data_IF_304046171496
#
_entry.id   IF_304046171496
#
_cell.length_a   1.000
_cell.length_b   1.000
_cell.length_c   1.000
_cell.angle_alpha   90.00
_cell.angle_beta   90.00
_cell.angle_gamma   90.00
#
_symmetry.space_group_name_H-M   'P 1'
#
loop_
_entity.id
_entity.type
_entity.pdbx_description
1 polymer ?
#
# COMPACT_ATOMS: atom_id res chain seq x y z
N UNK A 1 20.91 2.72 -32.81
CA UNK A 1 20.08 3.45 -31.41
C UNK A 1 20.79 2.70 -30.46
N UNK A 2 20.93 3.76 -29.36
CA UNK A 2 21.96 3.62 -28.50
C UNK A 2 21.59 2.56 -27.47
N UNK A 3 21.98 1.32 -27.26
CA UNK A 3 21.17 0.67 -26.53
C UNK A 3 21.75 0.57 -24.78
N UNK A 4 22.39 2.02 -24.64
CA UNK A 4 23.27 1.97 -23.24
C UNK A 4 22.05 2.03 -22.04
N UNK A 5 21.72 1.27 -21.69
CA UNK A 5 20.43 1.14 -20.30
C UNK A 5 21.03 2.42 -19.17
N UNK A 6 19.73 3.18 -19.22
CA UNK A 6 19.88 4.49 -17.76
C UNK A 6 19.73 4.21 -16.82
N UNK A 7 19.95 3.72 -15.55
CA UNK A 7 20.07 3.22 -14.58
C UNK A 7 19.39 4.23 -13.88
N UNK A 8 19.37 5.22 -13.71
CA UNK A 8 18.72 6.54 -12.96
C UNK A 8 17.09 6.44 -13.36
N UNK A 9 17.12 6.55 -15.02
CA UNK A 9 15.11 6.29 -15.00
C UNK A 9 14.89 5.27 -14.68
N UNK A 10 15.46 3.90 -14.67
CA UNK A 10 15.16 2.16 -14.41
C UNK A 10 14.85 2.54 -12.57
N UNK A 11 15.76 3.28 -11.81
CA UNK A 11 15.66 3.22 -10.25
C UNK A 11 14.25 4.09 -10.08
N UNK A 12 14.43 5.50 -11.06
CA UNK A 12 13.21 6.36 -11.08
C UNK A 12 11.86 5.82 -11.04
N UNK A 13 11.77 5.06 -12.40
CA UNK A 13 10.34 4.59 -12.69
C UNK A 13 10.08 3.63 -11.21
N UNK A 14 11.05 3.00 -11.50
CA UNK A 14 10.98 1.77 -10.14
C UNK A 14 10.44 2.24 -8.54
N UNK A 15 11.12 3.38 -8.07
CA UNK A 15 10.63 3.87 -7.48
C UNK A 15 9.41 4.56 -7.50
N UNK A 16 8.70 5.46 -8.36
CA UNK A 16 7.60 5.87 -8.79
C UNK A 16 6.40 4.59 -8.13
N UNK A 17 6.37 3.50 -9.30
CA UNK A 17 5.75 2.72 -9.13
C UNK A 17 5.54 2.41 -7.88
N UNK A 18 6.49 2.42 -7.00
CA UNK A 18 6.50 1.35 -5.50
C UNK A 18 6.09 2.63 -4.79
N UNK A 19 5.98 4.20 -5.17
CA UNK A 19 5.76 5.01 -4.22
C UNK A 19 4.22 5.06 -4.61
N UNK A 20 3.54 4.54 -5.53
CA UNK A 20 2.06 4.48 -5.89
C UNK A 20 1.03 3.49 -5.66
N UNK A 21 1.91 2.27 -5.22
CA UNK A 21 1.53 1.44 -4.35
C UNK A 21 1.35 1.68 -3.10
N UNK A 22 2.03 2.15 -2.46
CA UNK A 22 2.49 2.51 -0.93
C UNK A 22 1.75 3.73 -0.48
N UNK A 23 0.36 3.09 -0.46
CA UNK A 23 -1.09 3.84 0.20
C UNK A 23 -0.96 4.20 1.74
N UNK A 24 -1.82 4.58 2.18
CA UNK A 24 -2.54 4.85 3.57
C UNK A 24 -2.34 3.35 4.15
N UNK A 25 -3.35 2.65 3.35
CA UNK A 25 -3.42 1.02 3.99
C UNK A 25 -2.29 0.52 3.93
N UNK A 26 -1.33 0.54 2.87
CA UNK A 26 0.05 -0.10 3.15
C UNK A 26 1.22 0.66 4.38
N UNK A 27 1.09 2.13 4.35
CA UNK A 27 1.89 2.57 5.48
C UNK A 27 1.06 2.42 7.14
N UNK A 28 0.20 2.02 7.32
CA UNK A 28 -0.37 1.41 8.65
C UNK A 28 -0.32 0.14 8.87
N UNK A 29 0.17 -0.61 7.59
CA UNK A 29 0.04 -2.14 7.80
C UNK A 29 -0.93 -2.91 7.60
N UNK A 30 -2.21 -1.71 7.37
CA UNK A 30 -3.71 -2.86 7.26
C UNK A 30 -4.02 -3.65 6.30
N UNK A 31 -2.94 -3.51 5.33
CA UNK A 31 -3.47 -4.23 4.18
C UNK A 31 -2.25 -5.24 3.82
N UNK A 32 -1.64 -5.35 4.75
CA UNK A 32 -0.46 -6.34 4.97
C UNK A 32 -1.00 -7.25 5.90
N UNK A 33 -1.23 -6.66 6.97
CA UNK A 33 -2.07 -7.70 8.22
C UNK A 33 -3.21 -8.86 7.15
N UNK A 34 -4.01 -7.78 6.89
CA UNK A 34 -5.74 -8.86 5.66
C UNK A 34 -5.15 -9.25 4.97
N UNK A 35 -4.19 -8.62 4.54
CA UNK A 35 -4.40 -9.68 3.06
C UNK A 35 -2.98 -10.75 3.12
N UNK A 36 -2.01 -11.01 3.97
CA UNK A 36 -0.68 -11.67 4.21
C UNK A 36 -0.83 -12.11 5.71
N UNK A 37 -0.82 -11.40 6.33
CA UNK A 37 -0.20 -11.83 7.91
C UNK A 37 -1.33 -12.77 8.61
N UNK A 38 -3.17 -12.56 8.29
CA UNK A 38 -3.90 -13.05 9.05
C UNK A 38 -4.34 -14.56 8.50
N UNK A 39 -3.51 -15.28 7.45
CA UNK A 39 -3.65 -16.26 6.97
C UNK A 39 -2.67 -17.29 7.80
N UNK A 40 -1.76 -16.85 8.91
CA UNK A 40 -1.26 -18.18 9.16
C UNK A 40 -0.38 -18.94 8.46
N UNK A 41 -0.01 -19.87 9.22
CA UNK A 41 0.90 -21.20 8.80
C UNK A 41 2.13 -20.65 7.74
N UNK A 42 2.20 -21.22 6.54
CA UNK A 42 3.06 -20.85 5.24
C UNK A 42 2.70 -20.03 4.73
N UNK A 43 1.94 -19.27 4.64
CA UNK A 43 1.19 -18.14 3.77
C UNK A 43 2.06 -16.69 4.15
N UNK A 44 2.06 -16.45 4.61
CA UNK A 44 2.77 -14.84 5.03
C UNK A 44 4.22 -15.20 4.25
N UNK A 45 5.06 -15.68 4.08
CA UNK A 45 5.84 -16.33 3.09
C UNK A 45 5.78 -16.73 1.46
N UNK A 46 4.49 -17.74 1.38
CA UNK A 46 3.85 -17.98 0.05
C UNK A 46 3.58 -16.66 -0.59
N UNK A 47 2.68 -16.41 0.31
CA UNK A 47 1.87 -14.96 -0.53
C UNK A 47 2.98 -13.43 -1.36
N UNK A 48 3.76 -13.31 -0.38
CA UNK A 48 4.95 -12.34 -1.01
C UNK A 48 5.49 -12.91 -2.09
N UNK A 49 5.84 -13.87 -2.28
CA UNK A 49 6.61 -14.78 -3.84
C UNK A 49 5.50 -14.74 -4.88
N UNK A 50 4.19 -14.98 -4.29
CA UNK A 50 3.08 -15.22 -5.84
C UNK A 50 3.18 -13.56 -5.71
N UNK A 51 3.36 -12.72 -5.00
CA UNK A 51 2.86 -11.19 -5.21
C UNK A 51 3.67 -10.17 -6.37
N UNK A 52 5.02 -11.05 -5.93
CA UNK A 52 6.96 -10.64 -7.16
C UNK A 52 6.26 -11.14 -7.93
N UNK A 53 5.69 -12.32 -8.41
CA UNK A 53 5.72 -13.00 -9.77
C UNK A 53 4.45 -12.67 -10.38
N UNK A 54 3.59 -11.78 -9.72
CA UNK A 54 2.31 -11.29 -10.17
C UNK A 54 2.43 -9.43 -10.97
N UNK A 55 3.26 -8.96 -9.66
CA UNK A 55 3.67 -7.45 -9.69
C UNK A 55 4.64 -7.61 -10.74
N UNK A 56 5.44 -8.25 -11.22
CA UNK A 56 6.57 -8.62 -11.85
C UNK A 56 5.81 -8.62 -13.86
N UNK A 57 5.09 -9.51 -13.76
CA UNK A 57 4.27 -9.49 -14.76
C UNK A 57 3.39 -8.72 -15.49
N UNK A 58 2.91 -7.98 -14.31
CA UNK A 58 1.86 -7.02 -14.58
C UNK A 58 2.43 -5.46 -15.00
N UNK A 59 3.83 -5.03 -14.12
CA UNK A 59 4.56 -4.18 -14.72
C UNK A 59 5.26 -4.14 -15.81
N UNK A 60 5.36 -5.61 -16.66
CA UNK A 60 6.27 -5.97 -17.41
C UNK A 60 5.52 -5.38 -18.86
N UNK A 61 4.15 -6.30 -18.50
CA UNK A 61 3.29 -6.24 -19.72
C UNK A 61 2.53 -4.70 -19.50
N UNK A 62 2.26 -4.34 -18.63
CA UNK A 62 2.29 -2.42 -18.43
C UNK A 62 3.11 -1.58 -19.25
N UNK A 63 4.22 -1.59 -18.79
CA UNK A 63 5.33 -0.73 -18.97
C UNK A 63 5.67 -1.12 -20.75
N UNK A 64 5.68 -2.32 -21.07
CA UNK A 64 5.93 -2.62 -22.88
C UNK A 64 4.68 -2.11 -23.73
N UNK A 65 3.44 -2.48 -23.09
CA UNK A 65 2.76 -1.66 -23.86
C UNK A 65 2.93 -0.20 -24.33
N UNK A 66 3.06 0.82 -22.80
CA UNK A 66 3.27 1.99 -22.66
C UNK A 66 4.65 2.28 -23.55
N UNK A 67 5.52 1.86 -23.72
CA UNK A 67 6.83 1.98 -24.14
C UNK A 67 6.75 1.86 -26.28
N UNK A 68 5.72 0.42 -26.47
CA UNK A 68 5.58 0.76 -27.91
C UNK A 68 4.51 1.70 -27.96
N UNK A 69 3.08 1.50 -27.62
CA UNK A 69 2.12 2.53 -28.44
C UNK A 69 2.56 4.30 -27.85
N UNK A 70 3.00 4.73 -27.16
CA UNK A 70 3.63 5.98 -26.64
C UNK A 70 2.60 6.94 -26.73
N UNK A 71 1.44 5.98 -25.65
CA UNK A 71 0.06 7.01 -25.78
C UNK A 71 -0.31 8.40 -25.87
N UNK A 72 -1.18 9.25 -26.50
CA UNK A 72 -0.95 10.79 -26.46
C UNK A 72 -1.48 11.21 -24.71
N UNK A 73 -2.55 10.56 -24.30
CA UNK A 73 -3.21 10.45 -22.90
C UNK A 73 -2.76 9.08 -22.39
N UNK A 74 -2.56 9.18 -20.98
CA UNK A 74 -2.50 7.82 -20.28
C UNK A 74 -4.15 7.17 -20.05
N UNK A 75 -5.10 7.68 -20.20
CA UNK A 75 -6.50 7.05 -20.25
C UNK A 75 -6.60 6.67 -21.09
N UNK A 76 -5.77 6.21 -22.25
CA UNK A 76 -6.25 5.52 -23.63
C UNK A 76 -5.81 4.28 -23.62
N UNK A 77 -4.97 4.09 -22.27
CA UNK A 77 -4.26 2.28 -22.13
C UNK A 77 -5.86 2.00 -21.89
N UNK A 78 -7.20 2.06 -20.92
CA UNK A 78 -8.39 1.28 -20.60
C UNK A 78 -8.90 1.44 -22.08
N UNK A 79 -9.18 2.16 -22.89
CA UNK A 79 -9.61 1.77 -24.30
C UNK A 79 -8.90 0.70 -25.61
N UNK A 80 -7.37 1.23 -25.03
CA UNK A 80 -6.51 -0.22 -25.63
C UNK A 80 -6.96 -1.25 -25.10
N UNK A 81 -6.69 -1.59 -23.39
CA UNK A 81 -7.44 -3.05 -22.89
C UNK A 81 -8.66 -3.76 -23.12
N UNK A 82 -9.72 -2.90 -22.93
CA UNK A 82 -11.28 -3.30 -23.01
C UNK A 82 -11.82 -2.96 -23.51
N UNK A 83 -11.68 -2.32 -24.82
CA UNK A 83 -12.09 -1.57 -26.14
C UNK A 83 -12.88 -0.25 -25.87
N UNK A 84 -13.32 0.09 -26.75
CA UNK A 84 -13.81 1.26 -26.44
C UNK A 84 -15.08 1.96 -25.49
N UNK A 85 -15.86 0.96 -25.53
CA UNK A 85 -17.48 1.06 -24.38
C UNK A 85 -16.56 1.07 -23.21
N UNK A 86 -16.33 -0.45 -22.75
CA UNK A 86 -16.06 -0.61 -21.61
C UNK A 86 -14.76 -0.09 -20.73
N UNK A 87 -13.49 0.42 -21.59
CA UNK A 87 -12.46 1.27 -21.37
C UNK A 87 -12.91 2.89 -20.79
N UNK A 88 -13.91 3.46 -21.42
CA UNK A 88 -14.75 4.60 -20.89
C UNK A 88 -15.21 4.67 -19.74
N UNK A 89 -16.08 3.22 -19.50
CA UNK A 89 -17.05 2.57 -18.07
C UNK A 89 -15.50 2.54 -17.03
N UNK A 90 -14.77 2.24 -17.24
CA UNK A 90 -13.22 1.79 -16.34
C UNK A 90 -12.61 3.37 -16.38
N UNK A 91 -12.51 3.60 -17.18
CA UNK A 91 -11.66 5.22 -16.91
C UNK A 91 -12.51 6.14 -16.29
N UNK A 92 -13.50 6.36 -15.90
CA UNK A 92 -14.22 7.24 -15.36
C UNK A 92 -14.38 7.00 -14.44
N UNK A 93 -14.78 5.03 -13.83
CA UNK A 93 -14.77 4.31 -12.68
C UNK A 93 -13.48 4.30 -11.77
N UNK A 94 -12.47 4.84 -12.40
CA UNK A 94 -11.47 4.60 -12.02
C UNK A 94 -10.75 6.38 -11.25
N UNK A 95 -11.17 7.26 -12.26
CA UNK A 95 -10.80 8.02 -12.10
C UNK A 95 -11.86 9.04 -10.53
N UNK A 96 -12.91 8.62 -10.52
CA UNK A 96 -13.64 8.37 -9.91
C UNK A 96 -13.32 8.08 -8.37
N UNK A 97 -12.62 6.57 -8.44
CA UNK A 97 -11.79 6.06 -7.05
C UNK A 97 -11.11 6.49 -6.96
N UNK A 98 -9.92 7.24 -7.48
CA UNK A 98 -8.82 8.01 -7.42
C UNK A 98 -8.75 8.91 -6.75
N UNK A 99 -10.03 9.86 -7.22
CA UNK A 99 -10.20 11.55 -6.30
C UNK A 99 -10.79 10.93 -4.91
N UNK A 100 -11.94 10.03 -5.13
CA UNK A 100 -12.11 9.31 -3.11
C UNK A 100 -11.15 8.77 -2.71
N UNK A 101 -10.19 8.26 -3.23
CA UNK A 101 -8.94 8.14 -2.46
C UNK A 101 -8.07 9.30 -2.10
N UNK A 102 -8.38 10.13 -2.87
CA UNK A 102 -7.59 11.18 -2.28
C UNK A 102 -7.67 12.00 -1.34
N UNK A 103 -9.22 11.89 -1.71
CA UNK A 103 -9.49 12.33 -0.04
C UNK A 103 -9.35 12.11 1.24
N UNK A 104 -9.27 10.77 1.32
CA UNK A 104 -8.89 9.25 2.34
C UNK A 104 -7.70 9.62 2.92
N UNK A 105 -6.96 10.05 1.60
CA UNK A 105 -5.13 10.35 2.04
C UNK A 105 -4.73 11.64 2.95
N UNK A 106 -5.86 12.91 2.30
CA UNK A 106 -6.06 14.11 2.77
C UNK A 106 -6.46 14.10 4.39
N UNK A 107 -7.25 13.18 4.94
CA UNK A 107 -7.67 13.42 6.03
C UNK A 107 -6.96 12.22 6.95
N UNK A 108 -6.02 11.32 6.36
CA UNK A 108 -5.50 10.25 6.79
C UNK A 108 -3.92 11.68 7.40
N UNK A 109 -3.36 12.31 6.54
CA UNK A 109 -2.19 12.91 6.73
C UNK A 109 -2.96 14.11 7.98
N UNK A 110 -3.69 14.46 7.94
CA UNK A 110 -4.28 15.31 9.12
C UNK A 110 -4.38 14.68 10.31
N UNK A 111 -4.70 13.25 10.32
CA UNK A 111 -5.27 12.76 11.86
C UNK A 111 -3.42 12.90 12.21
N UNK A 112 -2.94 12.24 11.12
CA UNK A 112 -1.29 12.22 11.47
C UNK A 112 -0.71 13.17 12.11
N UNK A 113 -0.52 14.11 11.75
CA UNK A 113 -0.04 15.62 11.98
C UNK A 113 -0.97 16.27 13.44
N UNK A 114 -2.04 15.81 13.49
CA UNK A 114 -2.75 15.79 15.12
C UNK A 114 -1.89 15.07 16.24
N UNK A 115 -2.22 13.55 15.59
CA UNK A 115 -1.27 13.04 16.38
C UNK A 115 -0.01 12.74 17.34
N UNK A 116 0.93 12.90 16.43
CA UNK A 116 2.26 13.43 16.44
C UNK A 116 2.65 15.13 17.16
N UNK A 117 1.96 15.96 16.27
CA UNK A 117 2.34 17.36 16.70
C UNK A 117 1.16 17.99 17.54
N UNK A 118 0.16 17.36 17.87
CA UNK A 118 -1.11 17.80 18.30
C UNK A 118 -1.31 19.13 18.03
N UNK A 119 -1.03 19.33 16.76
CA UNK A 119 -1.89 20.14 16.08
C UNK A 119 -3.29 19.92 15.19
N UNK A 120 -3.99 20.95 15.35
CA UNK A 120 -5.39 20.77 14.24
C UNK A 120 -5.53 19.93 13.01
N UNK A 121 -6.56 18.69 12.91
CA UNK A 121 -6.05 18.09 11.83
C UNK A 121 -6.29 18.95 10.27
N UNK A 122 -7.01 20.01 10.28
CA UNK A 122 -7.03 20.63 9.03
C UNK A 122 -5.52 21.16 8.45
N UNK A 123 -4.80 21.64 9.64
CA UNK A 123 -3.52 22.46 9.25
C UNK A 123 -2.98 20.99 8.30
N UNK A 124 -2.82 19.37 8.84
CA UNK A 124 -2.19 18.54 8.42
C UNK A 124 -2.74 18.27 6.49
N UNK A 125 -4.30 18.42 7.02
CA UNK A 125 -4.92 17.84 5.54
C UNK A 125 -4.48 19.44 4.37
N UNK A 126 -4.31 20.57 5.37
CA UNK A 126 -4.25 21.91 4.04
C UNK A 126 -2.87 21.59 3.54
N UNK A 127 -2.40 21.55 4.14
CA UNK A 127 -0.50 21.40 4.13
C UNK A 127 -0.14 20.21 2.89
N UNK A 128 -0.77 18.93 3.38
CA UNK A 128 -1.02 17.98 2.00
C UNK A 128 -1.72 18.24 1.03
N UNK A 129 -2.28 19.10 0.69
CA UNK A 129 -2.90 19.52 -0.25
C UNK A 129 -2.61 20.85 -0.89
N UNK A 130 -1.82 21.58 -0.46
CA UNK A 130 -1.14 22.81 -0.47
C UNK A 130 -0.11 22.15 -1.80
N UNK A 131 0.88 20.86 -0.94
CA UNK A 131 2.19 20.27 -1.89
C UNK A 131 1.56 19.46 -2.62
N UNK A 132 0.33 19.01 -2.30
CA UNK A 132 -0.03 17.84 -3.82
C UNK A 132 -0.22 18.65 -4.82
N UNK A 133 -0.90 19.62 -4.67
CA UNK A 133 -1.00 20.71 -6.16
C UNK A 133 0.33 21.44 -6.37
N UNK A 134 0.76 21.96 -5.45
CA UNK A 134 1.97 22.80 -6.45
C UNK A 134 2.79 21.17 -7.16
N UNK A 135 3.51 19.77 -6.70
CA UNK A 135 3.84 19.01 -7.52
C UNK A 135 2.91 19.07 -8.32
N UNK A 136 2.00 18.52 -8.43
CA UNK A 136 1.42 18.54 -9.93
C UNK A 136 1.22 19.45 -10.97
N UNK A 137 0.95 20.84 -10.56
CA UNK A 137 1.02 22.10 -11.28
C UNK A 137 2.82 21.51 -11.87
N UNK A 138 4.05 21.14 -11.20
CA UNK A 138 4.89 21.15 -12.21
C UNK A 138 4.79 19.84 -13.55
N UNK A 139 4.06 19.47 -13.93
CA UNK A 139 3.52 18.11 -14.75
C UNK A 139 4.27 16.95 -14.31
N UNK A 140 3.76 15.53 -15.39
CA UNK A 140 3.13 14.57 -15.03
C UNK A 140 4.80 14.01 -15.13
N UNK A 141 5.76 14.51 -15.71
CA UNK A 141 7.45 14.26 -15.53
C UNK A 141 7.85 14.28 -14.07
N UNK A 142 7.71 15.88 -13.64
CA UNK A 142 8.82 16.01 -12.58
C UNK A 142 8.02 15.67 -11.01
N UNK A 143 6.15 15.16 -11.31
CA UNK A 143 5.81 13.92 -10.46
C UNK A 143 6.40 12.97 -9.98
N UNK A 144 6.75 12.09 -11.53
CA UNK A 144 7.24 10.78 -11.53
C UNK A 144 8.61 10.51 -10.82
N UNK A 145 9.03 11.98 -11.11
CA UNK A 145 10.89 12.29 -10.52
C UNK A 145 11.21 12.06 -9.41
N UNK A 146 9.87 13.17 -8.04
CA UNK A 146 9.47 13.33 -7.15
C UNK A 146 9.24 11.73 -6.20
N UNK A 147 8.22 11.19 -6.94
CA UNK A 147 7.74 9.78 -6.75
C UNK A 147 8.76 8.96 -6.58
N UNK A 148 9.60 9.12 -7.43
CA UNK A 148 10.89 8.07 -7.75
C UNK A 148 11.50 8.01 -6.86
N UNK A 149 11.74 9.34 -6.02
CA UNK A 149 13.06 9.87 -4.81
C UNK A 149 12.34 9.47 -3.78
N UNK A 150 10.94 9.76 -3.28
CA UNK A 150 10.13 9.45 -2.52
C UNK A 150 9.92 7.99 -2.05
N UNK A 151 9.67 7.60 -3.23
CA UNK A 151 9.42 5.78 -3.19
C UNK A 151 10.89 5.27 -2.66
N UNK A 152 11.91 5.48 -3.30
CA UNK A 152 12.87 4.65 -2.81
C UNK A 152 12.96 5.11 -1.23
N UNK A 153 13.33 6.29 -1.01
CA UNK A 153 13.28 6.45 0.36
C UNK A 153 12.21 6.07 1.38
N UNK A 154 11.47 5.95 0.95
CA UNK A 154 10.55 5.16 1.80
C UNK A 154 10.62 3.18 1.75
N UNK A 155 11.07 2.77 0.84
CA UNK A 155 11.78 1.63 1.23
C UNK A 155 13.10 1.27 1.95
N UNK A 156 13.89 2.46 1.87
CA UNK A 156 15.17 2.56 2.74
C UNK A 156 14.87 3.03 4.43
N UNK A 157 13.67 3.20 4.58
CA UNK A 157 13.23 3.95 6.11
C UNK A 157 12.84 2.50 6.27
N UNK A 158 11.86 1.53 5.47
CA UNK A 158 11.06 0.80 6.09
C UNK A 158 12.02 -0.70 6.01
N UNK A 159 13.32 -0.91 5.48
CA UNK A 159 14.25 -1.72 5.61
C UNK A 159 14.64 -1.38 6.95
N UNK A 160 15.30 -0.24 7.05
CA UNK A 160 16.07 -0.03 8.35
C UNK A 160 14.74 -0.09 10.05
N UNK A 161 13.12 0.09 9.68
CA UNK A 161 12.79 -0.30 11.04
C UNK A 161 12.25 -1.76 10.60
N UNK A 162 12.44 -2.47 9.35
CA UNK A 162 12.27 -4.37 9.68
C UNK A 162 13.25 -4.69 10.20
N UNK A 163 14.49 -4.02 9.81
CA UNK A 163 15.84 -4.61 10.53
C UNK A 163 15.91 -4.85 11.82
N UNK A 164 15.46 -3.10 12.32
CA UNK A 164 15.19 -2.67 13.96
C UNK A 164 14.44 -3.84 14.33
N UNK A 165 13.05 -4.16 14.24
CA UNK A 165 12.27 -4.87 14.59
C UNK A 165 12.81 -6.29 14.47
N UNK A 166 13.28 -6.89 13.96
CA UNK A 166 14.16 -7.91 13.77
C UNK A 166 15.20 -8.21 14.76
N UNK A 167 15.92 -7.14 14.58
CA UNK A 167 17.19 -7.31 15.79
C UNK A 167 16.59 -7.30 17.34
N UNK A 168 15.40 -6.77 17.75
CA UNK A 168 14.77 -6.65 18.96
C UNK A 168 13.72 -7.60 18.91
N UNK A 169 13.41 -8.53 18.42
CA UNK A 169 12.43 -9.60 18.76
C UNK A 169 12.86 -10.81 19.75
N UNK A 170 11.81 -10.79 20.57
CA UNK A 170 11.84 -11.22 21.88
C UNK A 170 11.27 -13.38 21.47
N UNK A 171 10.65 -13.18 20.88
CA UNK A 171 9.62 -14.22 20.00
C UNK A 171 9.95 -14.63 18.65
N UNK A 172 9.64 -16.19 18.66
CA UNK A 172 9.82 -17.08 17.56
C UNK A 172 8.85 -16.95 16.51
N UNK A 173 9.33 -16.73 15.25
CA UNK A 173 8.33 -16.40 14.19
C UNK A 173 6.68 -17.09 13.95
N UNK A 174 6.88 -18.60 14.95
CA UNK A 174 5.77 -19.68 15.23
C UNK A 174 4.68 -19.09 16.21
N UNK A 175 5.52 -18.54 17.05
CA UNK A 175 4.36 -18.01 18.46
C UNK A 175 3.87 -16.73 18.09
N UNK A 176 4.60 -15.82 17.45
CA UNK A 176 4.32 -14.73 16.81
C UNK A 176 2.92 -14.52 15.85
N UNK A 177 3.04 -15.64 15.14
CA UNK A 177 1.95 -15.78 14.40
C UNK A 177 0.64 -17.05 14.83
N UNK A 178 1.06 -17.54 15.97
CA UNK A 178 -0.51 -17.76 16.49
C UNK A 178 -1.15 -16.93 17.66
N UNK A 179 -0.48 -15.91 18.08
CA UNK A 179 -0.90 -14.55 18.44
C UNK A 179 -1.70 -14.39 17.18
N UNK A 180 -1.58 -14.01 15.77
CA UNK A 180 -2.02 -13.09 14.77
C UNK A 180 -3.53 -14.07 14.48
N UNK A 181 -3.71 -15.35 14.53
CA UNK A 181 -4.08 -16.03 14.74
C UNK A 181 -5.38 -16.16 15.54
N UNK A 182 -4.94 -15.82 16.84
CA UNK A 182 -5.87 -15.60 18.20
C UNK A 182 -7.04 -14.13 17.95
N UNK A 183 -6.00 -13.33 17.23
CA UNK A 183 -7.15 -12.04 17.11
C UNK A 183 -7.98 -12.16 15.89
N UNK A 184 -7.41 -13.43 14.77
CA UNK A 184 -8.36 -13.78 13.80
C UNK A 184 -9.75 -14.29 13.79
N UNK A 185 -9.70 -15.14 14.84
CA UNK A 185 -10.72 -16.16 15.55
C UNK A 185 -11.50 -15.51 16.67
N UNK A 186 -10.86 -14.15 17.14
CA UNK A 186 -11.82 -13.35 18.10
C UNK A 186 -12.08 -12.40 17.11
N UNK A 187 -12.58 -12.36 15.86
CA UNK A 187 -12.93 -11.45 15.18
C UNK A 187 -12.64 -9.86 15.16
N UNK A 188 -11.42 -9.39 15.75
CA UNK A 188 -10.94 -8.68 15.86
C UNK A 188 -9.88 -8.26 14.46
N UNK A 189 -9.56 -9.16 14.10
CA UNK A 189 -8.73 -8.73 12.72
C UNK A 189 -9.72 -9.37 11.53
N UNK A 190 -10.15 -8.69 10.50
CA UNK A 190 -10.72 -8.86 9.72
C UNK A 190 -9.62 -9.76 8.35
N UNK A 191 -10.11 -10.86 7.95
CA UNK A 191 -9.38 -11.83 6.75
C UNK A 191 -9.78 -10.52 5.37
N UNK A 192 -8.91 -10.43 4.42
CA UNK A 192 -9.49 -10.20 3.02
C UNK A 192 -9.84 -11.05 2.95
N UNK A 193 -11.21 -11.01 2.09
CA UNK A 193 -11.93 -12.08 1.28
C UNK A 193 -12.52 -11.17 -0.08
N UNK A 194 -12.68 -12.13 -1.15
CA UNK A 194 -13.45 -11.76 -2.62
C UNK A 194 -14.62 -12.23 -2.92
N UNK A 195 -15.42 -11.39 -2.64
CA UNK A 195 -16.77 -11.97 -2.35
C UNK A 195 -17.33 -13.32 -1.81
N UNK A 196 -16.83 -13.09 -0.84
CA UNK A 196 -17.39 -13.61 0.10
C UNK A 196 -16.21 -15.24 0.00
N UNK A 197 -15.62 -15.11 -0.40
CA UNK A 197 -14.58 -16.40 -0.78
C UNK A 197 -13.58 -16.01 0.28
N UNK A 198 -13.24 -16.82 1.40
CA UNK A 198 -11.81 -16.85 1.86
C UNK A 198 -10.65 -17.59 1.70
N UNK A 199 -10.18 -17.77 0.53
CA UNK A 199 -9.11 -17.98 0.07
C UNK A 199 -7.66 -16.99 -0.01
N UNK A 200 -6.92 -17.39 0.63
CA UNK A 200 -5.33 -16.40 0.45
C UNK A 200 -4.83 -16.01 -1.07
N UNK A 201 -5.03 -16.79 -1.86
CA UNK A 201 -4.81 -16.53 -3.78
C UNK A 201 -5.65 -15.72 -4.15
N UNK A 202 -6.78 -15.82 -3.78
CA UNK A 202 -7.90 -15.04 -4.32
C UNK A 202 -7.38 -13.11 -3.31
N UNK A 203 -7.29 -13.58 -2.18
CA UNK A 203 -7.28 -11.78 -1.74
C UNK A 203 -6.02 -11.54 -1.80
N UNK A 204 -4.92 -11.96 -2.48
CA UNK A 204 -3.73 -11.29 -3.47
C UNK A 204 -3.90 -11.33 -4.72
N UNK A 205 -4.80 -12.03 -5.46
CA UNK A 205 -4.98 -11.50 -6.62
C UNK A 205 -5.93 -10.05 -6.85
N UNK A 206 -6.76 -10.22 -6.11
CA UNK A 206 -7.88 -8.61 -6.23
C UNK A 206 -7.32 -7.61 -5.29
N UNK A 207 -6.14 -7.67 -4.68
CA UNK A 207 -5.02 -6.73 -4.06
C UNK A 207 -4.32 -5.72 -5.13
N UNK A 208 -4.09 -6.82 -6.26
CA UNK A 208 -2.93 -6.90 -7.21
C UNK A 208 -3.81 -6.39 -8.38
N UNK A 209 -4.92 -6.83 -8.60
CA UNK A 209 -6.19 -6.27 -9.52
C UNK A 209 -6.64 -4.83 -9.51
N UNK A 210 -6.66 -4.49 -8.15
CA UNK A 210 -7.33 -3.27 -8.35
C UNK A 210 -5.79 -2.38 -7.67
N UNK A 211 -4.88 -2.55 -7.77
CA UNK A 211 -3.25 -1.84 -8.22
C UNK A 211 -3.26 -1.52 -9.90
N UNK A 212 -3.28 -2.93 -10.30
CA UNK A 212 -3.23 -2.72 -11.98
C UNK A 212 -4.78 -1.60 -12.47
N UNK A 213 -5.85 -1.93 -11.89
CA UNK A 213 -6.96 -1.62 -12.73
C UNK A 213 -6.87 0.08 -12.23
N UNK A 214 -6.44 0.92 -10.92
CA UNK A 214 -6.32 2.16 -10.83
C UNK A 214 -5.19 2.51 -11.15
N UNK A 215 -3.88 1.93 -11.41
CA UNK A 215 -2.57 2.35 -11.60
C UNK A 215 -2.34 2.28 -13.28
N UNK A 216 -3.87 1.33 -14.02
CA UNK A 216 -3.15 1.28 -15.14
C UNK A 216 -2.46 2.70 -16.16
N UNK A 217 -3.35 3.46 -16.10
CA UNK A 217 -2.87 5.00 -16.75
C UNK A 217 -1.52 5.60 -16.42
N UNK A 218 -0.98 4.86 -15.20
CA UNK A 218 0.22 5.65 -14.48
C UNK A 218 1.24 4.54 -14.83
N UNK A 219 1.24 3.63 -14.87
CA UNK A 219 1.82 2.46 -14.90
C UNK A 219 1.83 2.57 -16.50
N UNK A 220 1.42 2.09 -17.72
CA UNK A 220 1.32 3.00 -19.31
C UNK A 220 2.12 4.46 -19.29
N UNK A 221 1.77 5.10 -18.33
CA UNK A 221 3.13 6.58 -18.76
C UNK A 221 3.99 6.39 -18.37
N UNK A 222 4.55 5.36 -17.55
CA UNK A 222 6.13 5.05 -16.62
C UNK A 222 6.81 4.23 -18.08
N UNK A 223 5.93 3.44 -18.66
CA UNK A 223 6.65 2.44 -19.80
C UNK A 223 7.09 3.46 -20.78
N UNK A 224 5.63 4.49 -21.00
CA UNK A 224 6.47 5.59 -22.18
C UNK A 224 7.56 5.78 -21.94
N UNK A 225 8.04 6.15 -20.69
CA UNK A 225 9.21 6.81 -20.27
C UNK A 225 10.84 6.11 -21.03
N UNK A 226 10.22 4.97 -20.66
CA UNK A 226 11.65 4.05 -20.99
C UNK A 226 12.28 4.15 -22.96
N UNK A 227 13.59 4.16 -22.87
CA UNK A 227 13.96 4.55 -23.80
C UNK A 227 14.67 3.23 -24.68
N UNK A 228 14.41 2.27 -23.93
CA UNK A 228 14.80 0.84 -24.52
C UNK A 228 14.44 -0.49 -23.91
N UNK A 229 13.74 -1.87 -25.03
CA UNK A 229 13.14 -2.55 -24.01
C UNK A 229 14.15 -3.25 -23.00
N UNK A 230 15.45 -3.01 -22.91
CA UNK A 230 15.95 -3.55 -21.54
C UNK A 230 15.70 -2.42 -20.50
N UNK A 231 15.35 -1.71 -20.70
CA UNK A 231 14.62 -0.61 -19.73
C UNK A 231 13.42 -0.89 -18.99
N UNK A 232 12.62 -1.02 -19.90
CA UNK A 232 11.28 -1.42 -19.57
C UNK A 232 11.03 -3.20 -18.64
N UNK A 233 12.22 -3.96 -19.43
CA UNK A 233 12.31 -5.03 -18.54
C UNK A 233 13.12 -5.21 -17.03
N UNK A 234 13.98 -4.17 -17.00
CA UNK A 234 14.25 -4.01 -15.51
C UNK A 234 14.00 -3.20 -14.53
N UNK A 235 13.20 -1.76 -15.17
CA UNK A 235 11.99 -1.44 -14.69
C UNK A 235 11.08 -2.11 -13.78
N UNK A 236 10.47 -3.20 -14.72
CA UNK A 236 9.47 -3.70 -14.07
C UNK A 236 9.97 -4.97 -12.96
N UNK A 237 11.25 -4.89 -13.11
CA UNK A 237 11.94 -6.30 -11.88
C UNK A 237 12.28 -5.42 -10.80
N UNK A 238 12.60 -4.03 -11.23
CA UNK A 238 13.20 -2.88 -9.78
C UNK A 238 11.99 -2.97 -9.39
N UNK A 239 10.88 -2.72 -9.55
CA UNK A 239 9.44 -1.93 -9.33
C UNK A 239 8.72 -2.96 -8.64
N UNK A 240 9.03 -4.19 -9.06
CA UNK A 240 8.36 -5.75 -8.42
C UNK A 240 9.35 -5.98 -7.05
N UNK A 241 10.54 -5.82 -7.43
CA UNK A 241 11.63 -5.94 -6.11
C UNK A 241 11.69 -4.82 -5.15
N UNK A 242 11.22 -3.73 -5.29
CA UNK A 242 11.30 -2.40 -4.59
C UNK A 242 10.01 -2.87 -3.79
N UNK A 243 8.94 -3.42 -4.03
CA UNK A 243 7.82 -3.70 -3.56
C UNK A 243 7.42 -4.06 -2.56
N UNK A 244 8.27 -5.74 -3.33
CA UNK A 244 8.15 -6.90 -2.24
C UNK A 244 8.79 -6.87 -1.48
N UNK A 245 9.92 -6.18 -1.20
CA UNK A 245 11.24 -5.83 0.00
C UNK A 245 9.76 -5.06 0.62
N UNK A 246 9.97 -3.79 0.49
CA UNK A 246 8.74 -2.93 1.35
C UNK A 246 7.44 -4.16 2.17
N UNK A 247 7.06 -4.81 1.12
CA UNK A 247 5.82 -5.44 1.99
C UNK A 247 6.39 -6.51 2.57
N UNK A 248 7.55 -7.24 2.83
CA UNK A 248 8.50 -8.23 3.47
C UNK A 248 8.81 -7.40 4.86
N UNK A 249 9.26 -6.20 4.76
CA UNK A 249 9.43 -5.54 6.08
C UNK A 249 8.24 -5.24 6.95
N UNK A 250 7.21 -4.49 6.17
CA UNK A 250 6.24 -4.01 7.11
C UNK A 250 5.73 -5.35 7.78
N UNK A 251 5.30 -6.55 6.82
CA UNK A 251 4.84 -8.20 7.07
C UNK A 251 5.77 -8.51 8.22
N UNK A 252 7.01 -9.00 8.12
CA UNK A 252 8.14 -8.81 9.42
C UNK A 252 8.10 -8.00 10.52
N UNK A 253 7.50 -6.72 10.20
CA UNK A 253 7.11 -5.62 11.60
C UNK A 253 5.92 -6.19 12.43
N UNK A 254 4.83 -6.26 11.36
CA UNK A 254 3.62 -6.78 12.09
C UNK A 254 3.61 -7.71 12.84
N UNK A 255 4.26 -9.14 12.45
CA UNK A 255 4.47 -10.55 12.87
C UNK A 255 5.28 -10.34 13.98
N UNK A 256 6.94 -9.64 14.15
CA UNK A 256 7.64 -9.67 14.95
C UNK A 256 6.89 -8.40 16.52
N UNK A 257 6.62 -7.45 16.03
CA UNK A 257 6.11 -6.23 16.74
C UNK A 257 4.59 -6.22 17.61
N UNK A 258 3.69 -7.22 17.11
CA UNK A 258 2.61 -7.62 17.82
C UNK A 258 2.31 -7.98 19.02
N UNK A 259 3.49 -8.38 19.46
CA UNK A 259 3.55 -8.62 21.25
C UNK A 259 3.99 -6.99 21.88
N UNK A 260 4.47 -5.79 21.32
CA UNK A 260 5.02 -4.85 21.69
C UNK A 260 3.34 -3.68 22.15
N UNK A 261 2.23 -4.02 21.14
CA UNK A 261 1.29 -3.63 21.94
C UNK A 261 0.42 -4.41 22.56
N UNK A 262 1.03 -5.59 23.40
CA UNK A 262 0.37 -5.91 24.16
C UNK A 262 0.89 -4.77 26.30
N UNK A 263 1.28 -3.55 25.37
CA UNK A 263 0.83 -2.58 26.92
C UNK A 263 -0.48 -2.66 27.21
N UNK A 264 -1.07 -3.51 28.13
CA UNK A 264 -1.98 -3.17 28.88
C UNK A 264 -2.40 -1.46 28.90
N UNK A 265 -3.42 -0.99 28.19
CA UNK A 265 -3.59 0.36 27.89
C UNK A 265 -3.71 0.98 29.28
N UNK A 266 -2.28 2.04 29.52
CA UNK A 266 -2.91 2.09 30.66
C UNK A 266 -3.97 2.69 31.44
N UNK A 267 -4.86 1.67 32.34
CA UNK A 267 -5.72 2.06 33.08
C UNK A 267 -6.13 3.56 33.35
N UNK A 268 -6.64 3.94 32.54
CA UNK A 268 -7.05 5.67 32.62
C UNK A 268 -7.04 5.77 34.03
N UNK A 269 -6.41 6.58 34.90
CA UNK A 269 -6.45 6.66 36.34
C UNK A 269 -7.90 6.90 36.57
N UNK A 270 -8.74 6.39 37.42
CA UNK A 270 -10.33 6.01 37.55
C UNK A 270 -10.44 7.40 37.78
N UNK A 271 -11.44 8.02 37.27
CA UNK A 271 -11.74 9.36 37.32
C UNK A 271 -12.60 9.01 38.84
N UNK A 272 -12.53 9.73 39.65
CA UNK A 272 -12.99 9.65 41.21
C UNK A 272 -14.92 9.69 41.21
N UNK A 273 -15.62 8.17 41.20
CA UNK A 273 -16.64 8.65 41.42
C UNK A 273 -17.64 9.81 41.93
N UNK A 274 -17.76 10.48 41.51
CA UNK A 274 -18.86 11.33 41.72
C UNK A 274 -20.28 10.21 42.38
N UNK A 275 -20.31 10.45 43.90
CA UNK A 275 -21.42 9.52 44.17
C UNK A 275 -22.61 10.58 43.93
N UNK A 276 -23.05 10.38 42.84
CA UNK A 276 -24.77 10.23 42.27
C UNK A 276 -24.77 10.09 41.19
N UNK A 277 -25.23 8.67 40.95
CA UNK A 277 -26.07 8.00 39.76
C UNK A 277 -26.79 7.01 40.38
N UNK A 278 -28.50 7.44 40.52
CA UNK A 278 -29.09 6.30 40.78
C UNK A 278 -29.32 5.27 39.84
N UNK A 279 -29.08 4.01 40.45
CA UNK A 279 -29.90 2.55 40.15
C UNK A 279 -31.06 2.31 38.93
N UNK A 280 -30.02 1.69 37.98
CA UNK A 280 -30.85 0.83 36.52
C UNK A 280 -29.95 1.11 35.08
N UNK A 281 -29.28 -0.27 35.39
CA UNK A 281 -28.96 -0.68 34.14
C UNK A 281 -27.78 -2.03 34.49
N UNK A 282 -29.00 -3.02 34.76
CA UNK A 282 -28.02 -4.42 34.63
C UNK A 282 -27.78 -4.77 33.21
N UNK A 283 -26.64 -5.14 32.66
CA UNK A 283 -26.07 -5.18 32.17
C UNK A 283 -26.08 -6.84 32.11
N UNK A 284 -26.80 -7.82 31.52
CA UNK A 284 -26.87 -9.40 32.03
C UNK A 284 -25.88 -9.91 30.63
N UNK A 285 -25.08 -10.08 30.97
CA UNK A 285 -23.97 -10.96 30.07
C UNK A 285 -24.45 -12.26 30.28
N UNK A 286 -24.60 -13.45 29.15
CA UNK A 286 -24.93 -14.88 29.75
C UNK A 286 -23.42 -15.31 29.34
N UNK A 287 -23.83 -16.22 29.96
CA UNK A 287 -22.52 -17.16 30.24
C UNK A 287 -22.09 -18.29 29.11
#
# INVERSE_FOLDING_TARGET
MNDKMNWKNVLTIGGAYTAYCIGAGFASGQETLQYYASWGGIYPFVLPALTFVLMFVICYGTFKTGYINRFPSPNAAYGYYCGKVLGKILDIFCTVSIALSTLIMFAGSGATVNQYLGAPVWVGTLVMGVVSVVVVCFGLEKVTNVLGFVGTLIIVILIGVGIYCFCTADSGVMQAQQNVQQYVDAGVIMRANFLGIENPIFAVASLIGAYITLGLSFNVSLGGRCGSRREVSASAVISAVLFCLGLCMVLFTIIFNWIISRRPARRSPCWPRSRTCSRRWRCRFPS
#
